data_IF_231491290868
#
_entry.id   IF_231491290868
#
_cell.length_a   1.000
_cell.length_b   1.000
_cell.length_c   1.000
_cell.angle_alpha   90.00
_cell.angle_beta   90.00
_cell.angle_gamma   90.00
#
_symmetry.space_group_name_H-M   'P 1'
#
loop_
_entity.id
_entity.type
_entity.pdbx_description
1 polymer ?
#
# COMPACT_ATOMS: atom_id res chain seq x y z
N UNK A 1 -7.95 7.91 4.76
CA UNK A 1 -7.88 8.50 4.12
C UNK A 1 -7.79 8.63 2.47
N UNK A 2 -9.10 7.66 2.46
CA UNK A 2 -8.87 7.21 1.14
C UNK A 2 -10.09 8.14 0.43
N UNK A 3 -9.98 8.46 -0.91
CA UNK A 3 -10.81 9.54 -1.76
C UNK A 3 -11.90 8.62 -2.33
N UNK A 4 -12.76 7.95 -1.75
CA UNK A 4 -13.53 7.26 -2.22
C UNK A 4 -15.18 7.55 -3.13
N UNK A 5 -14.90 8.91 -2.88
CA UNK A 5 -16.10 9.55 -4.08
C UNK A 5 -15.50 9.69 -5.33
N UNK A 6 -14.19 9.73 -5.65
CA UNK A 6 -13.61 9.39 -7.00
C UNK A 6 -12.77 8.20 -7.30
N UNK A 7 -13.15 7.11 -6.71
CA UNK A 7 -12.21 5.69 -6.84
C UNK A 7 -12.22 5.61 -7.86
N UNK A 8 -13.42 5.28 -9.04
CA UNK A 8 -13.69 5.19 -10.45
C UNK A 8 -13.26 5.88 -11.35
N UNK A 9 -12.83 7.57 -11.34
CA UNK A 9 -11.77 8.27 -12.15
C UNK A 9 -10.21 7.80 -11.50
N UNK A 10 -10.52 7.75 -10.37
CA UNK A 10 -9.15 7.61 -9.79
C UNK A 10 -8.26 5.60 -10.80
N UNK A 11 -9.57 5.32 -10.53
CA UNK A 11 -8.75 3.68 -11.29
C UNK A 11 -9.12 4.05 -13.22
N UNK A 12 -9.80 4.58 -13.54
CA UNK A 12 -9.64 4.79 -15.27
C UNK A 12 -8.48 5.71 -15.24
N UNK A 13 -8.16 6.87 -14.26
CA UNK A 13 -6.81 7.66 -15.08
C UNK A 13 -5.51 6.94 -14.59
N UNK A 14 -5.87 5.81 -13.70
CA UNK A 14 -4.60 4.48 -13.70
C UNK A 14 -4.25 3.96 -15.25
N UNK A 15 -5.69 3.08 -15.44
CA UNK A 15 -5.32 2.46 -16.41
C UNK A 15 -5.24 3.10 -17.78
N UNK A 16 -5.44 4.40 -18.24
CA UNK A 16 -5.25 5.24 -19.40
C UNK A 16 -4.10 5.77 -19.07
N UNK A 17 -3.32 5.21 -17.71
CA UNK A 17 -1.85 6.37 -17.42
C UNK A 17 -0.97 4.87 -17.80
N UNK A 18 -1.36 3.70 -17.04
CA UNK A 18 -0.82 2.44 -17.62
C UNK A 18 -0.50 2.42 -19.09
N UNK A 19 -1.61 2.07 -19.41
CA UNK A 19 -1.60 1.95 -21.61
C UNK A 19 -0.93 3.08 -22.20
N UNK A 20 -0.77 4.23 -21.39
CA UNK A 20 0.21 5.13 -22.29
C UNK A 20 1.68 4.94 -21.51
N UNK A 21 1.94 4.54 -20.25
CA UNK A 21 3.45 4.39 -20.22
C UNK A 21 3.83 3.38 -20.79
N UNK A 22 2.86 2.17 -20.45
CA UNK A 22 3.10 0.38 -21.64
C UNK A 22 4.30 -0.11 -20.61
N UNK A 23 4.28 -0.35 -19.48
CA UNK A 23 5.11 -1.06 -18.53
C UNK A 23 4.89 -2.97 -18.87
N UNK A 24 5.94 -3.52 -19.22
CA UNK A 24 5.68 -4.99 -18.78
C UNK A 24 5.53 -5.69 -17.98
N UNK A 25 4.88 -5.14 -16.58
CA UNK A 25 4.21 -5.79 -15.77
C UNK A 25 3.61 -4.76 -15.00
N UNK A 26 2.44 -4.83 -14.60
CA UNK A 26 1.23 -4.24 -13.38
C UNK A 26 1.09 -5.13 -12.52
N UNK A 27 1.88 -4.99 -10.88
CA UNK A 27 1.42 -6.06 -9.55
C UNK A 27 0.87 -5.09 -8.66
N UNK A 28 -0.29 -5.39 -8.47
CA UNK A 28 -1.32 -5.43 -7.17
C UNK A 28 -1.31 -5.77 -6.05
N UNK A 29 -0.32 -4.93 -5.13
CA UNK A 29 -0.44 -5.81 -3.78
C UNK A 29 -1.28 -6.47 -2.75
N UNK A 30 -2.76 -6.35 -3.11
CA UNK A 30 -3.86 -6.70 -2.29
C UNK A 30 -5.08 -5.35 -2.07
N UNK A 31 -5.88 -5.22 -1.18
CA UNK A 31 -6.76 -4.38 -1.09
C UNK A 31 -7.12 -3.86 -2.12
N UNK A 32 -7.57 -4.56 -2.91
CA UNK A 32 -8.18 -4.20 -4.35
C UNK A 32 -9.55 -3.61 -4.09
N UNK A 33 -10.60 -3.79 -3.15
CA UNK A 33 -11.52 -3.60 -2.69
C UNK A 33 -11.58 -2.67 -1.59
N UNK A 34 -12.68 -1.51 -1.24
CA UNK A 34 -12.92 -1.37 -0.21
C UNK A 34 -12.88 -1.64 1.24
N UNK A 35 -13.77 -2.95 1.54
CA UNK A 35 -14.31 -3.81 2.51
C UNK A 35 -14.59 -5.32 1.83
N UNK A 36 -14.38 -5.50 0.66
CA UNK A 36 -14.02 -6.82 0.12
C UNK A 36 -15.61 -7.29 -0.76
N UNK A 37 -16.54 -6.10 -1.27
CA UNK A 37 -17.47 -6.04 -1.75
C UNK A 37 -17.24 -6.64 -3.50
N UNK A 38 -17.94 -7.65 -3.48
CA UNK A 38 -18.04 -8.67 -4.68
C UNK A 38 -18.61 -7.50 -6.04
N UNK A 39 -19.50 -6.89 -6.12
CA UNK A 39 -19.05 -6.04 -7.11
C UNK A 39 -18.41 -5.03 -7.32
N UNK A 40 -17.60 -5.08 -6.21
CA UNK A 40 -16.38 -3.72 -6.54
C UNK A 40 -14.93 -4.78 -7.44
N UNK A 41 -15.24 -6.04 -6.57
CA UNK A 41 -13.75 -7.28 -7.36
C UNK A 41 -14.44 -6.67 -8.55
N UNK A 42 -15.61 -6.79 -9.37
CA UNK A 42 -15.82 -7.23 -10.38
C UNK A 42 -15.96 -6.35 -11.33
N UNK A 43 -15.92 -5.33 -10.75
CA UNK A 43 -15.59 -3.65 -11.65
C UNK A 43 -14.55 -3.44 -11.88
N UNK A 44 -13.72 -3.52 -10.65
CA UNK A 44 -12.40 -3.41 -10.49
C UNK A 44 -11.51 -4.13 -11.97
N UNK A 45 -11.86 -5.58 -12.05
CA UNK A 45 -11.49 -6.94 -12.85
C UNK A 45 -12.17 -6.15 -14.64
N UNK A 46 -13.13 -5.71 -14.57
CA UNK A 46 -13.42 -5.27 -15.77
C UNK A 46 -12.49 -4.05 -16.07
N UNK A 47 -12.12 -2.97 -15.01
CA UNK A 47 -11.23 -1.98 -15.57
C UNK A 47 -10.13 -2.18 -15.86
N UNK A 48 -9.38 -3.40 -15.03
CA UNK A 48 -8.07 -4.34 -15.32
C UNK A 48 -8.19 -4.91 -16.42
N UNK A 49 -9.07 -5.74 -16.96
CA UNK A 49 -9.00 -6.27 -18.44
C UNK A 49 -8.27 -5.60 -19.85
N UNK A 50 -9.02 -3.98 -19.27
CA UNK A 50 -8.60 -2.85 -20.46
C UNK A 50 -7.25 -2.52 -20.22
N UNK A 51 -6.24 -2.65 -18.94
CA UNK A 51 -4.74 -2.67 -19.71
C UNK A 51 -3.88 -4.30 -20.39
N UNK A 52 -4.71 -5.09 -19.83
CA UNK A 52 -4.46 -7.09 -20.59
C UNK A 52 -5.09 -6.36 -22.10
N UNK A 53 -6.04 -6.13 -22.31
CA UNK A 53 -6.80 -5.82 -23.62
C UNK A 53 -5.45 -4.74 -24.72
N UNK A 54 -4.62 -4.24 -23.59
CA UNK A 54 -3.20 -3.32 -24.42
C UNK A 54 -2.28 -4.10 -24.27
N UNK A 55 -2.46 -5.67 -23.76
CA UNK A 55 -0.97 -6.22 -23.90
C UNK A 55 -0.19 -5.68 -22.90
N UNK A 56 -0.36 -5.81 -21.68
CA UNK A 56 -0.09 -5.34 -20.65
C UNK A 56 -0.25 -6.41 -19.52
N UNK A 57 0.90 -7.26 -19.15
CA UNK A 57 -0.01 -8.39 -18.48
C UNK A 57 -0.18 -7.42 -16.65
N UNK A 58 -1.44 -7.98 -16.05
CA UNK A 58 -1.72 -7.79 -14.98
C UNK A 58 -1.38 -8.94 -13.89
N UNK A 59 -0.71 -8.65 -12.49
CA UNK A 59 -0.75 -9.46 -11.53
C UNK A 59 -1.06 -8.89 -10.39
N UNK A 60 -2.56 -9.69 -9.67
CA UNK A 60 -2.92 -9.94 -8.46
C UNK A 60 -2.47 -10.57 -7.46
N UNK A 61 -2.74 -10.30 -5.72
CA UNK A 61 -3.16 -10.94 -4.77
C UNK A 61 -3.80 -10.18 -3.69
N UNK A 62 -4.51 -11.01 -2.88
CA UNK A 62 -5.74 -10.53 -1.99
C UNK A 62 -4.71 -9.39 -0.86
N UNK A 63 -5.58 -8.66 -0.49
CA UNK A 63 -5.50 -8.04 1.09
C UNK A 63 -6.17 -8.09 1.82
N UNK A 64 -5.99 -7.75 3.24
CA UNK A 64 -6.64 -8.47 3.66
C UNK A 64 -8.21 -7.72 4.42
N UNK A 65 -8.44 -6.68 3.06
CA UNK A 65 -9.85 -6.14 3.38
C UNK A 65 -10.69 -7.02 1.84
N UNK A 66 -10.21 -7.90 1.24
CA UNK A 66 -10.61 -8.43 -0.08
C UNK A 66 -11.31 -10.02 -0.01
N UNK A 67 -11.16 -10.51 0.83
CA UNK A 67 -11.77 -12.46 1.02
C UNK A 67 -12.44 -12.29 2.90
N UNK A 68 -13.57 -12.81 2.37
CA UNK A 68 -14.66 -13.07 3.37
C UNK A 68 -14.32 -11.70 4.70
N UNK A 69 -14.63 -10.82 3.92
CA UNK A 69 -14.75 -9.87 5.16
C UNK A 69 -16.52 -9.42 4.95
N UNK A 70 -16.91 -9.71 6.73
CA UNK A 70 -18.14 -9.43 6.88
C UNK A 70 -18.42 -7.51 6.89
N UNK A 71 -18.25 -7.32 6.86
CA UNK A 71 -17.61 -5.53 6.36
C UNK A 71 -18.48 -4.85 5.45
N UNK A 72 -18.24 -6.15 4.25
CA UNK A 72 -18.63 -5.53 2.84
C UNK A 72 -20.31 -4.99 2.87
N UNK A 73 -20.16 -4.08 2.42
CA UNK A 73 -21.55 -2.77 2.37
C UNK A 73 -21.68 -2.08 0.74
N UNK A 74 -22.88 -1.56 0.92
CA UNK A 74 -23.07 -0.79 0.06
C UNK A 74 -24.46 0.13 0.36
N UNK A 75 -24.39 1.51 -0.27
CA UNK A 75 -24.99 2.79 -0.07
C UNK A 75 -25.86 2.59 -1.08
N UNK A 76 -27.55 2.61 -0.33
CA UNK A 76 -28.56 2.70 -0.94
C UNK A 76 -29.26 3.89 -0.23
N UNK A 77 -29.43 5.22 -1.23
CA UNK A 77 -29.10 6.79 -0.99
C UNK A 77 -28.29 6.69 0.38
N UNK A 78 -29.33 7.19 1.60
CA UNK A 78 -28.54 7.91 3.02
C UNK A 78 -28.33 6.55 3.56
N UNK A 79 -28.60 4.75 3.31
CA UNK A 79 -28.98 3.86 4.58
C UNK A 79 -27.63 3.08 3.65
N UNK A 80 -26.81 2.48 5.10
CA UNK A 80 -25.87 1.55 4.73
C UNK A 80 -26.99 0.09 4.85
N UNK A 81 -26.08 -0.84 4.10
CA UNK A 81 -26.88 -2.26 3.89
C UNK A 81 -25.60 -2.90 3.53
N UNK A 82 -25.59 -4.07 4.33
CA UNK A 82 -24.72 -5.18 3.63
C UNK A 82 -24.76 -5.88 2.01
N UNK A 83 -23.57 -5.73 1.88
CA UNK A 83 -23.61 -6.52 0.71
C UNK A 83 -22.27 -8.19 0.05
N UNK A 84 -22.60 -8.27 -0.56
CA UNK A 84 -22.01 -9.75 -1.37
C UNK A 84 -20.84 -9.45 -0.87
N UNK A 85 -20.08 -10.62 0.05
CA UNK A 85 -18.23 -10.51 -0.23
C UNK A 85 -17.64 -11.88 -1.07
N UNK A 86 -17.01 -11.67 -1.19
CA UNK A 86 -16.30 -12.94 -2.26
C UNK A 86 -15.37 -13.79 -1.32
N UNK A 87 -15.65 -15.16 -1.34
CA UNK A 87 -14.85 -16.17 -0.77
C UNK A 87 -13.72 -16.37 -1.84
N UNK A 88 -12.31 -17.13 -1.21
CA UNK A 88 -10.93 -17.13 -2.10
C UNK A 88 -11.08 -17.76 -3.64
N UNK A 89 -12.29 -19.18 -3.13
CA UNK A 89 -12.78 -19.55 -4.68
C UNK A 89 -13.50 -18.02 -5.70
N UNK A 90 -14.13 -17.85 -5.34
CA UNK A 90 -14.63 -16.36 -6.11
C UNK A 90 -13.56 -15.30 -5.92
N UNK A 91 -13.05 -15.05 -5.42
CA UNK A 91 -11.35 -14.25 -5.45
C UNK A 91 -10.66 -14.66 -7.15
N UNK A 92 -10.22 -15.79 -7.12
CA UNK A 92 -9.56 -16.75 -7.56
C UNK A 92 -10.40 -16.67 -9.02
N UNK A 93 -11.69 -17.01 -8.85
CA UNK A 93 -12.54 -16.88 -10.50
C UNK A 93 -12.24 -15.46 -10.88
N UNK A 94 -12.75 -14.54 -10.16
CA UNK A 94 -12.82 -13.32 -10.64
C UNK A 94 -11.38 -12.54 -11.33
N UNK A 95 -10.40 -12.91 -10.98
CA UNK A 95 -9.16 -12.18 -10.96
C UNK A 95 -8.10 -13.50 -11.74
N UNK A 96 -8.51 -14.68 -11.96
CA UNK A 96 -8.43 -15.54 -12.88
C UNK A 96 -7.50 -15.18 -14.14
N UNK A 97 -7.48 -14.21 -14.78
CA UNK A 97 -6.65 -13.56 -16.09
C UNK A 97 -5.69 -12.60 -15.48
N UNK A 98 -5.80 -12.45 -14.08
CA UNK A 98 -4.74 -11.51 -13.39
C UNK A 98 -3.39 -12.02 -12.51
N UNK A 99 -2.55 -13.30 -13.50
CA UNK A 99 -1.69 -14.02 -13.04
C UNK A 99 -2.54 -15.23 -12.85
N UNK A 100 -3.18 -15.78 -12.26
CA UNK A 100 -3.59 -17.13 -11.57
C UNK A 100 -3.41 -18.08 -12.60
N UNK A 101 -4.05 -17.84 -14.06
CA UNK A 101 -4.22 -19.20 -14.89
C UNK A 101 -2.73 -18.82 -15.69
N UNK A 102 -1.85 -17.97 -16.04
CA UNK A 102 -0.39 -18.33 -16.42
C UNK A 102 1.00 -18.54 -15.29
N UNK A 103 0.05 -18.75 -14.37
CA UNK A 103 1.23 -18.88 -12.97
C UNK A 103 1.98 -20.22 -13.76
N UNK A 104 3.43 -19.86 -13.00
CA UNK A 104 4.25 -21.13 -13.67
C UNK A 104 4.18 -22.44 -12.38
N UNK A 105 3.94 -22.02 -11.30
CA UNK A 105 3.44 -22.73 -10.18
C UNK A 105 2.28 -21.79 -9.24
N UNK A 106 1.71 -22.55 -8.03
CA UNK A 106 0.44 -22.81 -7.78
C UNK A 106 0.99 -23.31 -6.32
N UNK A 107 0.80 -22.95 -5.11
CA UNK A 107 1.21 -23.00 -3.36
C UNK A 107 -0.49 -23.80 -3.49
N UNK A 108 -0.20 -24.99 -3.10
CA UNK A 108 -1.53 -25.67 -2.60
C UNK A 108 -2.46 -25.45 -1.49
N UNK A 109 -1.80 -24.03 -0.68
CA UNK A 109 -2.03 -24.24 0.50
C UNK A 109 -2.70 -23.09 0.50
N UNK A 110 -2.20 -22.03 -0.07
CA UNK A 110 -2.40 -20.64 -0.38
C UNK A 110 -3.26 -20.25 -1.43
N UNK A 111 -3.26 -18.77 -1.48
CA UNK A 111 -3.68 -18.40 -3.20
C UNK A 111 -2.20 -17.47 -3.74
N UNK A 112 -1.10 -18.04 -3.18
CA UNK A 112 0.27 -17.78 -3.61
C UNK A 112 0.65 -18.47 -4.90
N UNK A 113 1.54 -17.75 -5.39
CA UNK A 113 1.76 -18.51 -7.20
C UNK A 113 3.51 -18.07 -7.77
N UNK A 114 3.47 -17.92 -8.17
CA UNK A 114 4.65 -17.72 -9.34
C UNK A 114 4.53 -17.41 -10.66
N UNK A 115 4.81 -15.92 -11.21
CA UNK A 115 4.26 -15.59 -12.29
C UNK A 115 6.19 -15.54 -12.56
N UNK A 116 5.97 -15.51 -14.34
CA UNK A 116 7.52 -15.45 -14.47
C UNK A 116 7.61 -13.93 -15.81
N UNK A 117 7.82 -13.43 -15.15
CA UNK A 117 8.02 -12.11 -15.80
C UNK A 117 8.55 -11.86 -17.15
N UNK A 118 9.70 -12.45 -17.47
CA UNK A 118 10.65 -12.35 -18.53
C UNK A 118 11.58 -13.91 -17.97
N UNK A 119 12.07 -13.65 -19.23
CA UNK A 119 13.35 -14.70 -19.51
C UNK A 119 14.66 -15.39 -18.09
N UNK A 120 14.61 -14.32 -17.40
CA UNK A 120 15.54 -13.76 -16.02
C UNK A 120 14.85 -13.05 -14.77
N UNK A 121 13.42 -13.15 -14.80
CA UNK A 121 12.86 -12.55 -13.46
C UNK A 121 11.66 -13.14 -13.32
N UNK A 122 11.30 -13.93 -11.87
CA UNK A 122 9.94 -14.01 -11.82
C UNK A 122 9.34 -13.33 -10.56
N UNK A 123 8.31 -13.15 -10.50
CA UNK A 123 7.46 -12.84 -9.18
C UNK A 123 6.90 -13.46 -8.37
N UNK A 124 7.29 -13.42 -7.02
CA UNK A 124 6.94 -14.55 -6.11
C UNK A 124 5.84 -13.66 -5.18
N UNK A 125 4.60 -14.55 -5.70
CA UNK A 125 3.46 -13.46 -5.31
C UNK A 125 2.80 -14.28 -4.34
N UNK A 126 2.92 -13.47 -2.92
CA UNK A 126 2.86 -14.33 -1.32
C UNK A 126 1.22 -13.75 -1.03
N UNK A 127 0.22 -14.95 -0.98
CA UNK A 127 -0.79 -14.73 0.40
C UNK A 127 -0.59 -14.60 1.53
N UNK A 128 -0.49 -13.54 1.88
CA UNK A 128 -0.38 -13.45 3.39
C UNK A 128 -1.57 -12.93 4.22
N UNK A 129 -2.74 -13.14 3.31
CA UNK A 129 -4.33 -12.73 4.23
C UNK A 129 -4.24 -13.96 5.34
N UNK A 130 -5.36 -13.93 6.27
CA UNK A 130 -5.99 -14.84 7.07
C UNK A 130 -7.36 -14.24 7.04
N UNK A 131 -8.38 -15.29 5.84
CA UNK A 131 -9.74 -15.36 5.81
C UNK A 131 -10.39 -16.46 6.18
N UNK A 132 -9.80 -17.55 6.61
CA UNK A 132 -10.40 -19.13 6.92
C UNK A 132 -10.05 -18.87 8.83
N UNK A 133 -10.98 -19.19 9.31
CA UNK A 133 -11.95 -19.71 9.30
C UNK A 133 -12.94 -17.85 9.19
N UNK A 134 -12.30 -16.99 9.52
CA UNK A 134 -12.90 -16.03 9.41
C UNK A 134 -11.68 -14.52 9.04
N UNK A 135 -11.95 -13.48 7.83
CA UNK A 135 -11.16 -12.51 7.87
C UNK A 135 -10.44 -11.69 9.33
N UNK A 136 -9.09 -12.10 9.19
CA UNK A 136 -8.47 -10.99 10.14
C UNK A 136 -7.34 -9.98 9.30
N UNK A 137 -7.08 -9.14 10.44
CA UNK A 137 -6.56 -7.84 9.58
C UNK A 137 -4.91 -8.19 9.78
N UNK A 138 -4.33 -9.45 10.62
CA UNK A 138 -3.17 -9.27 10.60
C UNK A 138 -2.41 -10.42 9.48
N UNK A 139 -1.49 -10.11 8.75
CA UNK A 139 -1.27 -10.88 7.74
C UNK A 139 0.21 -12.30 8.47
N UNK A 140 -0.06 -13.45 7.80
CA UNK A 140 1.02 -14.55 7.79
C UNK A 140 1.41 -15.61 6.43
N UNK A 141 2.31 -15.85 7.30
CA UNK A 141 2.96 -17.46 5.93
C UNK A 141 2.27 -19.16 6.73
N UNK A 142 1.69 -19.25 5.66
CA UNK A 142 1.49 -20.91 6.34
C UNK A 142 2.34 -21.34 6.43
N UNK A 143 3.13 -23.00 6.83
CA UNK A 143 3.88 -23.94 7.29
C UNK A 143 3.89 -23.99 5.79
N UNK A 144 2.49 -24.50 5.23
CA UNK A 144 3.21 -25.45 3.69
C UNK A 144 3.59 -24.49 2.94
N UNK A 145 3.48 -23.41 2.80
CA UNK A 145 3.66 -22.31 2.02
C UNK A 145 5.05 -22.23 1.95
N UNK A 146 5.81 -21.97 3.38
CA UNK A 146 7.24 -22.26 3.62
C UNK A 146 7.92 -23.06 2.47
N UNK A 147 7.52 -24.21 2.31
CA UNK A 147 8.28 -25.95 1.94
C UNK A 147 8.09 -24.89 0.50
N UNK A 148 6.62 -24.69 -0.24
CA UNK A 148 6.50 -24.05 -1.17
C UNK A 148 7.86 -23.10 -2.04
N UNK A 149 7.79 -22.00 -0.96
CA UNK A 149 8.68 -21.16 -1.40
C UNK A 149 10.34 -21.48 -1.56
N UNK A 150 10.19 -22.43 -0.37
CA UNK A 150 12.05 -22.95 -0.92
C UNK A 150 12.34 -23.46 -2.35
N UNK A 151 11.01 -24.58 -2.53
CA UNK A 151 11.00 -25.51 -3.72
C UNK A 151 10.84 -24.59 -5.02
N UNK A 152 10.40 -23.45 -4.77
CA UNK A 152 10.47 -21.95 -6.06
C UNK A 152 12.19 -20.89 -6.38
N UNK A 153 12.45 -21.19 -5.44
CA UNK A 153 13.42 -20.38 -5.06
C UNK A 153 14.55 -21.30 -5.31
N UNK A 154 14.60 -22.30 -5.00
CA UNK A 154 15.52 -23.30 -5.73
C UNK A 154 15.35 -23.73 -7.12
N UNK A 155 14.42 -23.91 -7.76
CA UNK A 155 14.07 -23.83 -9.24
C UNK A 155 14.47 -22.62 -9.69
N UNK A 156 14.51 -21.28 -9.29
CA UNK A 156 14.63 -20.04 -9.95
C UNK A 156 15.84 -20.20 -9.90
N UNK A 157 16.63 -20.08 -8.45
CA UNK A 157 18.35 -20.31 -8.42
C UNK A 157 18.95 -21.20 -9.71
N UNK A 158 18.49 -22.38 -10.35
CA UNK A 158 18.79 -23.32 -10.74
C UNK A 158 18.73 -23.08 -12.20
N UNK A 159 17.69 -22.15 -12.84
CA UNK A 159 17.57 -21.23 -13.69
C UNK A 159 18.24 -20.10 -13.72
N UNK A 160 19.09 -19.73 -13.02
CA UNK A 160 19.42 -18.54 -13.09
C UNK A 160 18.90 -17.45 -13.27
N UNK A 161 17.65 -17.40 -12.25
CA UNK A 161 16.51 -16.61 -12.50
C UNK A 161 16.55 -15.53 -11.05
N UNK A 162 16.25 -13.88 -11.49
CA UNK A 162 15.71 -12.81 -10.00
C UNK A 162 14.50 -13.94 -9.85
N UNK A 163 14.41 -13.02 -8.60
CA UNK A 163 12.71 -13.38 -7.50
C UNK A 163 12.32 -12.32 -7.39
N UNK A 164 11.25 -11.72 -7.81
CA UNK A 164 10.53 -10.56 -6.94
C UNK A 164 9.26 -11.10 -6.23
N UNK A 165 9.47 -10.89 -4.87
CA UNK A 165 8.73 -11.22 -3.64
C UNK A 165 7.79 -9.85 -3.82
N UNK A 166 6.31 -10.69 -3.72
CA UNK A 166 5.34 -9.33 -3.27
C UNK A 166 4.13 -9.92 -2.72
N UNK A 167 4.29 -8.73 -1.23
CA UNK A 167 3.37 -8.89 -0.39
C UNK A 167 2.19 -8.11 -0.20
N UNK A 168 0.93 -8.37 0.88
CA UNK A 168 0.23 -7.37 0.69
C UNK A 168 0.61 -6.75 2.09
N UNK A 169 1.19 -7.74 3.58
CA UNK A 169 1.52 -7.28 4.45
C UNK A 169 3.16 -7.13 4.63
N UNK A 170 3.55 -6.19 5.61
CA UNK A 170 5.01 -5.71 5.56
C UNK A 170 5.81 -6.73 5.68
N UNK A 171 7.07 -7.03 5.12
CA UNK A 171 8.02 -7.81 5.82
C UNK A 171 8.90 -7.94 6.87
N UNK A 172 8.79 -6.23 6.85
CA UNK A 172 9.65 -5.29 8.12
C UNK A 172 9.02 -4.74 8.82
N UNK A 173 9.25 -4.05 10.18
CA UNK A 173 8.68 -3.24 11.10
C UNK A 173 8.74 -1.92 10.16
N UNK A 174 7.91 -1.57 9.71
CA UNK A 174 7.52 -0.51 8.38
C UNK A 174 7.67 0.91 9.70
N UNK A 175 6.67 0.35 10.69
CA UNK A 175 6.62 1.58 11.37
C UNK A 175 6.56 1.07 13.29
N UNK A 176 7.47 2.08 14.01
CA UNK A 176 8.04 1.49 15.01
C UNK A 176 6.75 1.95 16.15
N UNK A 177 5.81 2.29 15.37
CA UNK A 177 4.31 2.82 16.24
C UNK A 177 3.04 1.68 16.16
N UNK A 178 3.20 1.64 14.50
CA UNK A 178 1.83 0.45 14.12
C UNK A 178 2.64 -0.74 14.10
N UNK A 179 2.56 -1.86 14.89
CA UNK A 179 3.57 -2.93 14.62
C UNK A 179 2.55 -4.15 14.55
N UNK A 180 1.32 -3.98 15.48
CA UNK A 180 0.34 -4.85 15.26
C UNK A 180 -0.50 -5.63 14.50
N UNK A 181 -0.57 -6.42 13.69
CA UNK A 181 -1.55 -6.54 12.56
C UNK A 181 -0.84 -6.03 11.23
N UNK A 182 0.36 -4.85 10.62
CA UNK A 182 0.52 -4.86 10.00
C UNK A 182 1.95 -5.84 9.40
N UNK A 183 3.10 -5.86 9.97
CA UNK A 183 4.04 -7.16 9.97
C UNK A 183 3.82 -8.56 9.51
N UNK A 184 4.06 -9.64 8.62
CA UNK A 184 4.00 -10.49 8.65
C UNK A 184 3.95 -11.16 10.03
N UNK A 185 3.30 -12.06 10.38
CA UNK A 185 3.58 -13.01 11.83
C UNK A 185 4.85 -13.92 11.88
N UNK A 186 5.75 -13.74 12.39
CA UNK A 186 6.99 -14.17 12.02
C UNK A 186 7.83 -14.21 10.92
N UNK A 187 7.76 -13.22 10.83
CA UNK A 187 8.16 -12.20 9.31
C UNK A 187 9.74 -12.64 9.23
N UNK A 188 10.48 -12.60 10.42
CA UNK A 188 11.93 -13.54 10.35
C UNK A 188 12.25 -14.55 9.60
N UNK A 189 11.12 -15.19 9.87
CA UNK A 189 11.70 -16.63 9.18
C UNK A 189 11.61 -16.59 7.65
N UNK A 190 10.53 -15.36 7.38
CA UNK A 190 10.44 -15.37 5.96
C UNK A 190 12.11 -14.57 5.31
N UNK A 191 12.16 -13.15 6.12
CA UNK A 191 13.50 -12.67 5.77
C UNK A 191 14.44 -13.78 5.71
N UNK A 192 15.03 -14.61 6.45
CA UNK A 192 16.14 -15.75 6.34
C UNK A 192 16.27 -16.50 5.86
N UNK A 193 14.90 -17.18 5.25
CA UNK A 193 14.96 -17.48 3.82
C UNK A 193 14.80 -17.06 2.37
N UNK A 194 14.14 -15.88 2.34
CA UNK A 194 14.72 -14.85 0.86
C UNK A 194 16.05 -14.46 0.81
N UNK A 195 16.46 -14.30 2.40
CA UNK A 195 17.98 -13.58 2.73
C UNK A 195 19.23 -14.58 2.20
N UNK A 196 18.45 -16.25 2.18
CA UNK A 196 19.52 -16.64 2.57
C UNK A 196 19.64 -17.48 0.85
N UNK A 197 18.59 -16.81 -0.17
CA UNK A 197 18.62 -17.11 -1.59
C UNK A 197 19.07 -15.60 -2.30
N UNK A 198 19.72 -14.86 -1.39
CA UNK A 198 19.70 -13.19 -1.82
C UNK A 198 19.12 -12.28 -2.72
N UNK A 199 17.73 -12.76 -2.04
CA UNK A 199 16.79 -11.61 -2.52
C UNK A 199 17.37 -10.20 -2.00
N UNK A 200 17.12 -9.27 -2.95
CA UNK A 200 17.63 -8.04 -2.73
C UNK A 200 16.14 -6.91 -2.54
N UNK A 201 14.91 -7.54 -2.70
CA UNK A 201 13.81 -6.56 -2.87
C UNK A 201 12.30 -7.79 -2.29
N UNK A 202 11.79 -6.92 -1.55
CA UNK A 202 10.53 -7.46 -1.30
C UNK A 202 9.59 -6.03 -1.27
N UNK A 203 8.39 -6.13 -1.91
CA UNK A 203 7.36 -5.22 -2.19
C UNK A 203 6.04 -5.61 -1.72
N UNK A 204 5.58 -4.69 -0.78
CA UNK A 204 4.38 -4.29 -0.02
C UNK A 204 3.11 -3.17 -0.11
N UNK A 205 2.38 -3.14 0.58
CA UNK A 205 1.40 -2.69 0.74
C UNK A 205 0.76 -2.40 2.35
N UNK A 206 -0.62 -2.48 2.42
CA UNK A 206 -0.77 -2.53 3.71
C UNK A 206 -1.27 -1.01 4.44
N UNK A 207 0.00 -0.42 4.73
CA UNK A 207 0.15 0.25 5.72
C UNK A 207 -0.43 1.95 5.02
N UNK A 208 -0.40 1.91 3.78
CA UNK A 208 -0.80 2.94 2.80
C UNK A 208 -0.06 4.31 2.59
N UNK A 209 0.99 3.96 3.16
CA UNK A 209 2.04 5.32 3.18
C UNK A 209 3.07 4.91 2.52
N UNK A 210 3.82 5.79 1.82
CA UNK A 210 5.34 5.62 0.93
C UNK A 210 6.59 5.65 1.91
N UNK A 211 7.03 4.41 1.65
CA UNK A 211 8.01 3.70 2.57
C UNK A 211 8.85 2.90 2.21
N UNK A 212 10.25 2.72 2.66
CA UNK A 212 11.00 1.83 2.81
C UNK A 212 12.20 1.74 3.89
N UNK A 213 12.40 0.39 4.15
CA UNK A 213 13.58 -0.19 4.78
C UNK A 213 14.40 -0.95 4.78
N UNK A 214 15.20 -1.17 5.18
CA UNK A 214 16.31 -2.35 4.71
C UNK A 214 16.19 -3.42 5.89
N UNK A 215 16.41 -4.60 5.91
CA UNK A 215 16.60 -5.84 7.06
C UNK A 215 17.55 -5.57 7.83
N UNK A 216 18.90 -5.06 7.22
CA UNK A 216 20.27 -4.23 7.92
C UNK A 216 20.54 -3.64 7.63
N UNK A 217 21.54 -3.01 8.41
CA UNK A 217 21.61 -1.43 7.55
C UNK A 217 22.72 -1.90 6.52
N UNK A 218 23.95 -2.53 6.39
CA UNK A 218 24.95 -2.69 5.00
C UNK A 218 24.48 -3.92 4.17
N UNK A 219 23.44 -4.89 4.83
CA UNK A 219 23.38 -5.41 3.58
C UNK A 219 21.84 -6.08 3.93
N UNK A 220 20.98 -7.49 3.00
CA UNK A 220 19.75 -7.67 3.17
C UNK A 220 19.07 -6.88 2.45
N UNK A 221 17.63 -7.47 2.57
CA UNK A 221 16.46 -6.93 1.65
C UNK A 221 15.98 -5.64 2.15
N UNK A 222 16.09 -4.98 0.69
CA UNK A 222 15.36 -4.24 0.81
C UNK A 222 13.45 -4.39 0.87
N UNK A 223 12.71 -3.67 1.76
CA UNK A 223 11.22 -3.74 1.34
C UNK A 223 10.95 -2.39 1.12
N UNK A 224 9.72 -1.96 -0.10
CA UNK A 224 9.57 -1.03 -0.51
C UNK A 224 8.07 -1.03 -0.08
N UNK A 225 7.28 -0.51 0.42
CA UNK A 225 5.75 -0.14 0.75
C UNK A 225 5.44 0.86 0.06
N UNK A 226 4.21 0.35 -1.17
CA UNK A 226 3.89 1.64 -1.90
C UNK A 226 2.45 2.10 -0.90
N UNK A 227 2.22 3.44 -1.13
CA UNK A 227 1.22 4.21 -0.86
C UNK A 227 0.09 3.66 -1.35
N UNK A 228 -1.39 3.84 -1.13
CA UNK A 228 -2.42 3.38 -1.61
C UNK A 228 -2.78 4.59 -2.78
N UNK A 229 -3.30 3.96 -3.88
CA UNK A 229 -3.70 5.00 -5.01
C UNK A 229 -4.90 5.64 -4.75
N UNK A 230 -5.66 5.13 -4.00
CA UNK A 230 -7.11 6.28 -3.60
C UNK A 230 -6.89 6.96 -2.67
N UNK A 231 -5.37 7.20 -1.79
CA UNK A 231 -4.92 8.34 -0.85
C UNK A 231 -4.37 9.30 -1.48
N UNK A 232 -4.34 10.33 -1.44
CA UNK A 232 -3.82 11.33 -2.23
C UNK A 232 -2.33 11.43 -1.53
N UNK A 233 -1.11 11.99 -2.74
CA UNK A 233 -1.43 12.37 -3.86
C UNK A 233 -1.74 11.47 -5.00
N UNK A 234 -2.06 10.19 -4.65
CA UNK A 234 -2.78 9.29 -5.30
C UNK A 234 -1.79 8.73 -6.36
N UNK A 235 -0.79 8.23 -5.95
CA UNK A 235 0.57 7.81 -6.83
C UNK A 235 0.83 6.24 -6.50
N UNK A 236 1.80 5.72 -7.98
CA UNK A 236 2.25 4.39 -8.16
C UNK A 236 3.34 4.47 -7.80
N UNK A 237 4.58 3.39 -7.54
CA UNK A 237 5.35 2.68 -7.49
C UNK A 237 5.84 2.40 -9.39
N UNK A 238 7.13 2.68 -9.78
CA UNK A 238 7.66 2.47 -10.63
C UNK A 238 8.94 1.70 -10.44
N UNK A 239 8.76 0.22 -10.82
CA UNK A 239 10.34 -0.44 -10.78
C UNK A 239 10.84 -0.57 -11.96
N UNK A 240 11.99 -0.34 -12.39
CA UNK A 240 13.28 -1.02 -13.23
C UNK A 240 14.01 -2.12 -12.46
N UNK A 241 13.89 -3.25 -13.03
CA UNK A 241 14.96 -4.66 -12.59
C UNK A 241 15.20 -5.15 -13.10
N UNK A 242 16.75 -5.35 -13.38
CA UNK A 242 17.67 -5.31 -14.00
C UNK A 242 17.93 -6.99 -13.88
N UNK A 243 18.63 -8.35 -15.15
CA UNK A 243 18.90 -9.31 -15.22
C UNK A 243 19.63 -9.56 -14.28
N UNK A 244 20.47 -8.79 -13.92
CA UNK A 244 21.71 -8.88 -12.69
C UNK A 244 20.95 -8.97 -11.36
N UNK A 245 19.91 -8.24 -10.92
CA UNK A 245 19.14 -7.79 -9.49
C UNK A 245 19.28 -6.54 -9.30
N UNK A 246 19.85 -5.58 -10.00
CA UNK A 246 19.67 -4.28 -9.34
C UNK A 246 18.88 -3.84 -9.76
N UNK A 247 17.80 -2.83 -9.04
CA UNK A 247 16.71 -1.94 -8.80
C UNK A 247 16.97 -0.91 -9.08
N UNK A 248 16.18 -0.20 -9.56
CA UNK A 248 15.61 1.72 -9.35
C UNK A 248 14.17 1.74 -9.03
N UNK A 249 13.87 2.44 -8.41
CA UNK A 249 12.39 2.73 -8.17
C UNK A 249 11.91 4.08 -7.64
N UNK A 250 10.96 4.50 -8.15
CA UNK A 250 10.66 5.88 -7.86
C UNK A 250 9.02 5.57 -8.06
N UNK A 251 8.26 6.54 -7.23
CA UNK A 251 6.44 6.93 -7.29
C UNK A 251 6.29 8.40 -8.21
N UNK A 252 5.18 7.78 -8.87
CA UNK A 252 4.66 8.71 -9.99
C UNK A 252 3.10 9.16 -9.90
N UNK A 253 2.69 10.52 -8.78
CA UNK A 253 1.58 10.72 -8.60
C UNK A 253 0.29 10.72 -10.22
N UNK A 254 -0.92 10.28 -10.18
CA UNK A 254 -1.67 10.17 -11.69
C UNK A 254 -1.84 11.93 -11.72
N UNK A 255 -1.99 12.27 -13.25
CA UNK A 255 -2.35 13.76 -13.37
C UNK A 255 -3.86 13.35 -13.97
N UNK A 256 -4.53 13.25 -12.64
CA UNK A 256 -6.26 13.59 -12.40
C UNK A 256 -6.29 14.82 -13.21
N UNK A 257 -5.55 16.02 -13.37
CA UNK A 257 -6.28 16.90 -14.14
C UNK A 257 -5.87 17.25 -15.32
N UNK A 258 -5.16 16.51 -16.12
CA UNK A 258 -4.61 16.32 -17.50
C UNK A 258 -5.85 14.94 -17.92
N UNK A 259 -6.53 13.99 -17.21
CA UNK A 259 -7.15 12.96 -17.14
C UNK A 259 -8.59 13.94 -17.16
N UNK A 260 -9.13 14.57 -16.17
CA UNK A 260 -10.36 15.27 -16.13
C UNK A 260 -10.43 16.11 -17.30
N UNK A 261 -9.41 16.74 -17.99
CA UNK A 261 -9.53 17.47 -19.18
C UNK A 261 -10.09 16.59 -20.09
N UNK A 262 -9.01 15.46 -19.99
CA UNK A 262 -9.48 14.78 -21.53
C UNK A 262 -10.61 14.21 -21.70
N UNK A 263 -11.47 13.95 -21.00
CA UNK A 263 -12.61 13.02 -20.21
C UNK A 263 -13.65 14.31 -20.53
N UNK A 264 -13.31 15.55 -20.59
CA UNK A 264 -13.91 16.56 -20.82
C UNK A 264 -15.26 16.83 -19.36
N UNK A 265 -14.54 16.68 -18.31
CA UNK A 265 -14.77 16.59 -16.69
C UNK A 265 -15.15 18.47 -16.68
N UNK A 266 -16.58 18.65 -16.30
CA UNK A 266 -16.67 19.51 -15.05
C UNK A 266 -16.11 20.05 -14.06
N UNK A 267 -16.05 19.02 -13.54
CA UNK A 267 -16.00 18.89 -11.87
C UNK A 267 -14.55 19.44 -11.64
N UNK A 268 -15.07 20.83 -10.61
CA UNK A 268 -14.26 21.61 -10.18
C UNK A 268 -12.59 20.81 -9.29
N UNK A 269 -13.49 19.83 -8.84
CA UNK A 269 -12.24 18.88 -7.56
C UNK A 269 -10.99 18.29 -8.73
N UNK A 270 -11.91 17.26 -9.76
CA UNK A 270 -10.89 16.33 -10.62
C UNK A 270 -10.43 17.78 -11.38
N UNK A 271 -10.13 18.82 -11.79
CA UNK A 271 -10.09 19.95 -12.42
C UNK A 271 -8.73 20.64 -11.96
N UNK A 272 -8.80 20.41 -10.51
CA UNK A 272 -7.90 20.96 -9.57
C UNK A 272 -7.95 19.57 -8.41
N UNK A 273 -7.14 18.83 -8.60
CA UNK A 273 -7.36 17.30 -7.90
C UNK A 273 -5.96 17.64 -6.82
N UNK A 274 -5.09 17.84 -6.90
CA UNK A 274 -3.75 18.12 -6.09
C UNK A 274 -4.13 18.65 -5.22
N UNK A 275 -4.88 20.37 -5.15
CA UNK A 275 -5.30 21.18 -4.21
C UNK A 275 -6.46 20.24 -3.62
N UNK A 276 -7.51 20.23 -4.19
CA UNK A 276 -8.63 18.98 -3.36
C UNK A 276 -7.85 17.78 -2.85
N UNK A 277 -7.06 17.26 -2.77
CA UNK A 277 -6.38 15.89 -1.99
C UNK A 277 -6.08 16.61 -1.04
N UNK A 278 -4.82 17.85 -1.31
CA UNK A 278 -4.00 18.30 -0.22
C UNK A 278 -5.11 18.13 0.87
N UNK A 279 -6.51 19.34 0.61
CA UNK A 279 -7.25 19.13 1.31
C UNK A 279 -7.95 18.99 2.33
N UNK A 280 -8.25 17.54 1.46
CA UNK A 280 -9.25 16.54 1.89
C UNK A 280 -8.51 15.58 3.44
N UNK A 281 -6.57 15.45 2.41
CA UNK A 281 -6.17 14.64 4.15
C UNK A 281 -5.90 15.19 4.56
N UNK A 282 -5.52 16.88 4.77
CA UNK A 282 -5.06 18.17 6.26
C UNK A 282 -6.16 17.39 6.46
N UNK A 283 -7.76 17.89 6.22
CA UNK A 283 -9.13 17.85 6.76
C UNK A 283 -9.09 16.12 7.68
N UNK A 284 -8.93 15.26 7.04
CA UNK A 284 -9.23 13.65 7.87
C UNK A 284 -8.02 13.99 8.78
N UNK A 285 -6.76 14.20 9.00
CA UNK A 285 -5.76 14.27 10.42
C UNK A 285 -6.08 15.66 10.99
N UNK A 286 -6.49 16.49 10.59
CA UNK A 286 -7.07 16.99 11.39
C UNK A 286 -8.16 17.05 12.61
N UNK A 287 -9.06 16.45 11.91
CA UNK A 287 -10.22 15.95 12.57
C UNK A 287 -9.75 14.67 13.59
N UNK A 288 -8.88 13.87 13.35
CA UNK A 288 -8.27 12.97 13.87
C UNK A 288 -7.32 13.38 14.94
N UNK A 289 -6.73 14.06 14.83
CA UNK A 289 -6.38 15.24 16.15
C UNK A 289 -7.18 15.37 17.09
N UNK A 290 -8.51 16.12 16.68
CA UNK A 290 -9.28 16.79 17.22
C UNK A 290 -10.18 16.07 17.89
N UNK A 291 -10.35 14.58 17.30
CA UNK A 291 -11.04 13.46 17.85
C UNK A 291 -10.41 13.10 19.18
N UNK A 292 -9.46 12.85 18.72
CA UNK A 292 -7.44 12.75 20.52
C UNK A 292 -7.73 13.43 21.40
N UNK A 293 -8.18 15.24 21.26
CA UNK A 293 -8.50 16.18 22.23
C UNK A 293 -9.86 15.72 22.39
N UNK A 294 -10.71 15.01 22.43
CA UNK A 294 -11.79 15.02 23.21
C UNK A 294 -11.78 13.09 23.64
N UNK A 295 -10.90 12.31 23.48
CA UNK A 295 -10.28 11.13 23.96
C UNK A 295 -9.70 11.39 25.00
N UNK A 296 -8.65 12.00 25.13
CA UNK A 296 -7.90 11.98 25.98
C UNK A 296 -8.06 13.32 26.98
N UNK A 297 -7.79 12.47 28.03
CA UNK A 297 -8.14 13.57 29.34
C UNK A 297 -7.00 14.73 29.63
N UNK A 298 -5.85 14.26 29.44
CA UNK A 298 -4.31 15.14 29.65
C UNK A 298 -4.37 16.25 28.67
N UNK A 299 -5.34 15.93 27.45
CA UNK A 299 -5.41 17.14 26.12
C UNK A 299 -6.54 17.63 26.63
N UNK A 300 -7.40 17.36 27.24
CA UNK A 300 -8.47 18.59 27.12
C UNK A 300 -8.05 19.60 27.87
N UNK A 301 -7.16 19.70 28.80
CA UNK A 301 -6.64 21.34 29.27
C UNK A 301 -6.10 21.90 28.43
N UNK A 302 -5.97 21.53 27.34
CA UNK A 302 -5.10 22.69 26.24
C UNK A 302 -6.51 23.34 25.81
N UNK A 303 -5.61 24.94 25.66
CA UNK A 303 -6.38 25.86 24.83
C UNK A 303 -7.13 25.50 23.84
N UNK A 304 -7.97 26.15 23.13
CA UNK A 304 -8.03 26.18 21.69
C UNK A 304 -7.47 26.71 20.77
N UNK A 305 -6.62 27.77 20.98
CA UNK A 305 -5.31 28.13 20.06
C UNK A 305 -3.91 26.87 20.52
N UNK A 306 -3.98 26.20 21.12
CA UNK A 306 -3.04 25.32 21.26
C UNK A 306 -3.50 23.81 20.32
N UNK A 307 -4.60 23.55 21.00
CA UNK A 307 -5.33 21.96 19.98
C UNK A 307 -5.41 22.29 18.49
N UNK A 308 -5.91 23.55 17.89
CA UNK A 308 -5.60 24.07 16.44
C UNK A 308 -4.08 24.19 16.00
N UNK A 309 -2.87 24.58 17.07
CA UNK A 309 -1.92 24.47 16.14
C UNK A 309 -1.19 23.17 16.31
N UNK A 310 -1.28 22.45 16.99
CA UNK A 310 -0.88 20.68 17.37
C UNK A 310 -1.89 20.05 16.31
N UNK A 311 -3.07 20.07 15.86
CA UNK A 311 -3.81 19.51 14.92
C UNK A 311 -3.20 20.02 13.25
N UNK A 312 -2.55 21.32 13.51
CA UNK A 312 -2.37 21.49 11.95
C UNK A 312 -1.00 21.05 11.61
N UNK A 313 0.00 20.92 12.64
CA UNK A 313 1.13 19.94 12.52
C UNK A 313 1.17 18.89 12.51
N UNK A 314 0.26 18.16 12.76
CA UNK A 314 0.25 16.62 12.97
C UNK A 314 -0.77 16.31 11.36
N UNK A 315 -1.37 17.24 11.24
CA UNK A 315 -1.98 16.92 9.50
C UNK A 315 -1.29 17.25 8.53
N UNK A 316 -0.38 18.40 8.38
CA UNK A 316 0.76 18.65 7.90
C UNK A 316 1.86 17.40 7.62
N UNK A 317 2.37 16.87 8.87
CA UNK A 317 3.54 15.68 8.32
C UNK A 317 2.69 14.66 8.62
N UNK A 318 1.23 13.87 9.00
CA UNK A 318 0.81 12.95 8.15
C UNK A 318 0.85 12.82 6.71
N UNK A 319 0.11 13.79 5.98
CA UNK A 319 -0.10 13.74 4.82
C UNK A 319 1.28 13.63 3.69
N UNK A 320 2.54 14.40 4.12
CA UNK A 320 4.01 14.09 3.92
C UNK A 320 4.44 12.69 5.10
N UNK A 321 3.95 12.03 5.33
CA UNK A 321 4.44 10.65 5.52
C UNK A 321 3.43 9.66 4.68
N UNK A 322 2.26 10.02 4.36
CA UNK A 322 1.77 9.12 3.41
C UNK A 322 1.97 9.47 2.15
N UNK A 323 2.46 10.64 1.63
CA UNK A 323 3.32 10.71 0.63
C UNK A 323 4.92 10.27 0.07
N UNK A 324 5.66 9.93 1.49
CA UNK A 324 6.52 9.77 1.66
C UNK A 324 7.68 11.11 1.23
N UNK A 325 7.15 12.53 1.64
CA UNK A 325 8.04 13.86 1.55
C UNK A 325 7.96 14.39 3.02
N UNK A 326 8.25 13.70 4.17
CA UNK A 326 8.83 13.94 5.35
C UNK A 326 9.40 14.83 5.61
N UNK A 327 10.92 14.49 4.62
CA UNK A 327 12.11 15.25 4.60
C UNK A 327 12.36 16.46 4.15
N UNK A 328 11.73 16.63 3.30
CA UNK A 328 11.09 17.79 2.34
C UNK A 328 10.86 18.98 4.00
N UNK A 329 9.88 19.04 4.75
CA UNK A 329 8.75 19.57 5.99
C UNK A 329 9.10 19.55 6.90
N UNK A 330 10.25 18.03 7.35
CA UNK A 330 10.23 18.10 8.98
C UNK A 330 10.99 19.19 9.80
N UNK A 331 12.04 19.74 9.48
CA UNK A 331 12.78 20.93 10.15
C UNK A 331 12.15 21.64 10.39
N UNK A 332 11.27 22.19 9.43
CA UNK A 332 10.23 23.59 9.39
C UNK A 332 9.20 23.24 10.62
N UNK A 333 8.68 21.76 10.28
CA UNK A 333 7.12 21.49 11.05
C UNK A 333 7.82 21.54 11.98
N UNK A 334 8.76 20.60 13.14
CA UNK A 334 9.65 20.61 14.42
C UNK A 334 10.22 22.00 14.69
N UNK A 335 10.04 23.29 14.20
CA UNK A 335 9.79 24.26 14.58
C UNK A 335 9.16 25.05 14.86
N UNK A 336 7.77 24.52 14.62
CA UNK A 336 5.80 25.38 14.96
C UNK A 336 6.04 25.06 16.39
N UNK A 337 5.30 25.69 16.94
CA UNK A 337 4.67 25.85 18.24
C UNK A 337 3.59 24.30 18.55
N UNK A 338 2.87 24.19 17.60
CA UNK A 338 2.13 22.67 17.48
C UNK A 338 2.66 21.73 17.73
N UNK A 339 3.97 21.94 17.14
CA UNK A 339 4.87 20.99 17.22
C UNK A 339 5.50 20.38 18.77
N UNK A 340 6.03 21.84 19.26
CA UNK A 340 6.56 21.31 20.51
C UNK A 340 5.99 21.02 21.53
N UNK A 341 4.22 21.47 21.25
CA UNK A 341 3.32 21.11 21.76
C UNK A 341 2.77 19.55 22.11
N UNK A 342 3.01 18.84 21.11
CA UNK A 342 3.00 17.60 20.66
C UNK A 342 4.28 16.74 21.91
N UNK A 343 5.47 17.58 21.79
CA UNK A 343 6.61 16.93 22.55
C UNK A 343 6.40 17.14 23.91
N UNK A 344 5.91 18.40 24.04
CA UNK A 344 5.45 18.60 25.60
C UNK A 344 4.04 18.06 26.80
N UNK A 345 3.39 17.88 26.08
CA UNK A 345 2.31 17.62 26.30
C UNK A 345 1.29 16.33 25.72
N UNK A 346 2.07 15.95 24.65
CA UNK A 346 1.27 15.07 23.64
C UNK A 346 0.84 13.81 24.60
N UNK A 347 2.36 13.38 25.30
CA UNK A 347 2.19 12.09 26.01
C UNK A 347 1.20 11.69 26.90
N UNK A 348 -0.13 10.23 27.01
CA UNK A 348 0.63 9.21 26.30
C UNK A 348 -0.49 8.95 24.99
N UNK A 349 -0.15 10.26 24.29
CA UNK A 349 -1.41 10.04 23.24
C UNK A 349 -0.64 9.29 21.85
N UNK A 350 -0.98 7.90 21.66
CA UNK A 350 -0.31 7.59 20.24
C UNK A 350 -0.20 8.35 18.88
N UNK A 351 -0.73 9.78 19.09
CA UNK A 351 -0.36 10.58 17.46
C UNK A 351 0.51 11.15 18.14
N UNK A 352 1.39 11.76 19.26
CA UNK A 352 2.27 12.12 19.73
C UNK A 352 3.47 10.64 19.09
N UNK A 353 3.79 9.74 20.02
CA UNK A 353 4.56 8.80 19.47
C UNK A 353 4.76 8.80 18.13
N UNK A 354 3.83 8.59 17.19
CA UNK A 354 3.54 8.68 15.72
C UNK A 354 4.32 9.66 15.21
N UNK A 355 3.80 11.04 15.18
CA UNK A 355 4.79 12.01 14.76
C UNK A 355 6.31 11.86 15.13
N UNK A 356 6.56 11.47 16.83
CA UNK A 356 8.05 11.69 16.96
C UNK A 356 8.54 10.37 16.26
N UNK A 357 8.04 9.33 15.47
CA UNK A 357 8.61 7.84 14.70
C UNK A 357 8.49 8.93 13.10
N UNK A 358 7.43 9.86 12.68
CA UNK A 358 7.34 10.36 11.49
C UNK A 358 8.87 10.72 10.95
N UNK A 359 8.86 11.73 11.85
CA UNK A 359 10.07 13.07 12.29
C UNK A 359 11.52 12.35 12.58
N UNK A 360 11.60 11.21 12.81
CA UNK A 360 13.10 11.07 13.64
C UNK A 360 13.10 9.93 11.81
N UNK A 361 12.43 9.37 11.44
CA UNK A 361 12.43 8.71 10.59
C UNK A 361 12.74 9.41 9.11
N UNK A 362 11.91 10.41 8.79
CA UNK A 362 11.91 10.80 7.61
C UNK A 362 13.03 12.15 7.34
N UNK A 363 14.09 11.42 7.27
CA UNK A 363 15.49 11.67 7.03
C UNK A 363 16.20 11.58 5.66
N UNK A 364 14.90 10.77 4.66
CA UNK A 364 15.27 10.23 3.51
C UNK A 364 14.18 10.67 2.72
N UNK A 365 13.96 10.83 1.51
CA UNK A 365 13.38 11.18 0.19
C UNK A 365 12.58 9.31 0.16
N UNK A 366 11.37 8.56 0.52
CA UNK A 366 10.61 7.52 0.26
C UNK A 366 10.21 7.31 -1.12
N UNK A 367 10.53 8.32 -1.90
CA UNK A 367 9.90 8.05 -3.44
C UNK A 367 11.05 7.85 -4.36
N UNK A 368 12.56 7.40 -3.67
CA UNK A 368 13.21 7.41 -5.20
C UNK A 368 14.03 6.24 -3.91
N UNK A 369 14.59 4.90 -4.43
CA UNK A 369 15.37 4.28 -4.03
C UNK A 369 16.20 3.34 -5.44
N UNK A 370 17.47 3.05 -5.37
CA UNK A 370 18.50 2.80 -5.85
C UNK A 370 19.57 1.66 -5.28
N UNK A 371 19.09 0.31 -5.91
CA UNK A 371 20.09 -0.92 -5.33
C UNK A 371 21.80 -0.56 -5.14
N UNK A 372 22.30 0.57 -5.71
CA UNK A 372 23.69 1.08 -5.60
C UNK A 372 23.69 1.62 -5.31
#
# INVERSE_FOLDING_TARGET
GKVMQYIWEITDAFVEEVKKERPDLVILSGDLTYEGEKESHEELAEKLSKIEEAGIPVIVIPGNHDINNSKAAQFVGDTFLGAENVTSDEFEEIYQDFGYNEAVSRDPASLSYVYQVNDYTRALMLDTCQYEPRNLVGGMIRDDTYDWIEEQMEEAWNLGMNVIPVGHHNLLDESEVYLQDCTIEHSEQLIDQLESWEVPLFLSGHLHVQHYMRSRSDSGIYEIVTSSLSTPPCQYGILYYGDDGSFRYHTKPLDMKEWAKNTGSTDKNLLNFDEFGKKFLSKVFYNQAQDEFKRLDTLKGLTKSQKEQMAKVYAELNAACYAGTVTDIREKAKSKAGYKLWEEEGYPSILAQYLEWITNDGTRDYNVLSSE
#
